data_IF_977238875258
#
_entry.id   IF_977238875258
#
_cell.length_a   1.000
_cell.length_b   1.000
_cell.length_c   1.000
_cell.angle_alpha   90.00
_cell.angle_beta   90.00
_cell.angle_gamma   90.00
#
_symmetry.space_group_name_H-M   'P 1'
#
loop_
_entity.id
_entity.type
_entity.pdbx_description
1 polymer ?
#
# COMPACT_ATOMS: atom_id res chain seq x y z
N UNK A 1 -2.14 -48.82 16.78
CA UNK A 1 -2.44 -47.49 17.65
C UNK A 1 -2.32 -46.26 16.69
N UNK A 2 -4.05 -45.96 16.24
CA UNK A 2 -4.15 -45.22 15.11
C UNK A 2 -4.38 -43.86 15.89
N UNK A 3 -3.15 -42.90 15.14
CA UNK A 3 -3.30 -41.87 15.82
C UNK A 3 -4.17 -41.05 15.30
N UNK A 4 -5.32 -40.14 15.96
CA UNK A 4 -6.22 -39.03 15.98
C UNK A 4 -5.45 -37.81 15.39
N UNK A 5 -5.34 -37.83 14.23
CA UNK A 5 -4.92 -36.65 13.85
C UNK A 5 -6.28 -35.15 14.22
N UNK A 6 -6.53 -34.47 15.34
CA UNK A 6 -7.37 -33.59 15.65
C UNK A 6 -7.40 -32.58 14.81
N UNK A 7 -7.99 -32.29 14.35
CA UNK A 7 -8.13 -30.81 13.09
C UNK A 7 -9.23 -30.00 13.65
N UNK A 8 -8.23 -29.17 13.55
CA UNK A 8 -8.92 -27.82 14.78
C UNK A 8 -10.27 -27.45 13.77
N UNK A 9 -11.57 -27.49 14.14
CA UNK A 9 -13.06 -26.47 13.46
C UNK A 9 -12.45 -25.28 12.69
N UNK A 10 -11.74 -24.94 11.61
CA UNK A 10 -12.19 -23.73 11.00
C UNK A 10 -13.41 -22.93 10.75
N UNK A 11 -13.79 -22.22 10.54
CA UNK A 11 -14.62 -21.32 10.00
C UNK A 11 -14.06 -20.51 8.62
N UNK A 12 -15.21 -20.61 7.52
CA UNK A 12 -14.65 -19.28 6.46
C UNK A 12 -15.94 -18.54 7.39
N UNK A 13 -15.50 -16.92 7.57
CA UNK A 13 -16.47 -15.49 7.61
C UNK A 13 -15.48 -14.69 6.58
N UNK A 14 -16.48 -13.97 6.42
CA UNK A 14 -16.70 -12.53 5.73
C UNK A 14 -16.00 -11.69 6.28
N UNK A 15 -15.90 -10.70 5.57
CA UNK A 15 -15.40 -9.39 5.67
C UNK A 15 -15.90 -8.77 6.59
N UNK A 16 -17.47 -8.58 6.54
CA UNK A 16 -18.76 -7.87 7.41
C UNK A 16 -18.98 -8.79 8.59
N UNK A 17 -18.72 -9.53 8.52
CA UNK A 17 -19.00 -10.35 9.96
C UNK A 17 -18.16 -9.98 10.92
N UNK A 18 -19.31 -10.27 12.49
CA UNK A 18 -18.49 -9.70 13.66
C UNK A 18 -17.51 -10.15 14.04
N UNK A 19 -16.99 -11.93 13.75
CA UNK A 19 -15.93 -12.51 13.73
C UNK A 19 -14.71 -11.90 12.88
N UNK A 20 -14.89 -11.55 12.32
CA UNK A 20 -13.84 -10.83 11.19
C UNK A 20 -13.45 -9.62 12.10
N UNK A 21 -14.07 -9.11 12.49
CA UNK A 21 -13.70 -7.51 13.35
C UNK A 21 -13.40 -8.01 14.69
N UNK A 22 -13.47 -9.10 15.18
CA UNK A 22 -13.02 -9.70 16.22
C UNK A 22 -11.55 -10.37 15.90
N UNK A 23 -11.38 -10.73 15.17
CA UNK A 23 -9.77 -11.48 14.66
C UNK A 23 -9.00 -10.41 14.20
N UNK A 24 -9.36 -9.70 13.96
CA UNK A 24 -8.55 -8.54 12.94
C UNK A 24 -7.94 -7.90 14.17
N UNK A 25 -8.99 -7.40 15.13
CA UNK A 25 -8.48 -6.61 16.47
C UNK A 25 -7.84 -7.54 17.10
N UNK A 26 -7.69 -8.73 17.51
CA UNK A 26 -6.87 -9.76 18.18
C UNK A 26 -5.69 -9.45 17.41
N UNK A 27 -4.95 -10.01 16.00
CA UNK A 27 -4.27 -9.55 15.08
C UNK A 27 -3.71 -8.61 15.35
N UNK A 28 -4.14 -7.55 14.97
CA UNK A 28 -3.60 -5.76 15.32
C UNK A 28 -3.10 -5.99 16.94
N UNK A 29 -3.52 -6.44 18.12
CA UNK A 29 -3.10 -5.97 18.87
C UNK A 29 -1.51 -7.25 19.21
N UNK A 30 -1.62 -8.31 19.05
CA UNK A 30 -0.38 -9.59 18.56
C UNK A 30 0.76 -8.27 17.50
N UNK A 31 0.57 -7.55 17.04
CA UNK A 31 1.19 -6.60 16.29
C UNK A 31 1.97 -5.63 16.54
N UNK A 32 1.20 -5.20 17.35
CA UNK A 32 1.63 -3.59 18.27
C UNK A 32 2.33 -4.13 19.53
N UNK A 33 1.53 -5.24 20.23
CA UNK A 33 2.45 -6.19 21.40
C UNK A 33 3.83 -6.74 21.14
N UNK A 34 4.00 -7.19 19.85
CA UNK A 34 5.51 -7.72 19.21
C UNK A 34 6.57 -6.78 18.37
N UNK A 35 5.70 -6.04 17.61
CA UNK A 35 6.77 -5.22 16.85
C UNK A 35 6.78 -3.79 16.95
N UNK A 36 6.21 -3.07 17.98
CA UNK A 36 5.93 -1.90 18.29
C UNK A 36 4.74 -1.23 16.85
N UNK A 37 3.66 -2.00 16.19
CA UNK A 37 3.41 -1.91 15.16
C UNK A 37 2.35 -0.67 15.06
N UNK A 38 2.42 0.57 14.62
CA UNK A 38 2.30 1.65 14.67
C UNK A 38 1.79 2.28 13.16
N UNK A 39 0.71 2.04 12.87
CA UNK A 39 0.50 2.61 11.20
C UNK A 39 0.17 3.90 11.26
N UNK A 40 0.81 4.83 10.68
CA UNK A 40 0.67 6.47 10.13
C UNK A 40 -0.29 6.44 9.17
N UNK A 41 -1.55 6.99 8.63
CA UNK A 41 -2.10 7.61 6.96
C UNK A 41 -2.62 8.27 7.14
N UNK A 42 -2.16 8.72 5.91
CA UNK A 42 -2.35 10.06 5.33
C UNK A 42 -2.64 10.58 3.92
N UNK A 43 -3.54 11.37 3.67
CA UNK A 43 -4.08 11.56 2.26
C UNK A 43 -3.50 12.42 1.39
N UNK A 44 -2.87 12.19 0.29
CA UNK A 44 -2.64 14.02 -0.47
C UNK A 44 -3.91 14.05 -1.33
N UNK A 45 -4.20 15.04 -1.48
CA UNK A 45 -5.60 15.30 -2.94
C UNK A 45 -4.92 16.57 -3.38
N UNK A 46 -5.90 16.76 -4.52
CA UNK A 46 -5.88 18.04 -5.32
C UNK A 46 -7.09 18.19 -6.03
N UNK A 47 -7.81 19.29 -5.59
CA UNK A 47 -9.02 19.62 -6.05
C UNK A 47 -9.04 20.62 -6.96
N UNK A 48 -9.93 20.52 -8.06
CA UNK A 48 -9.83 22.24 -8.85
C UNK A 48 -11.80 21.94 -8.94
N UNK A 49 -12.06 23.35 -9.05
CA UNK A 49 -13.34 23.69 -8.80
C UNK A 49 -14.29 22.86 -8.10
N UNK A 50 -13.85 22.53 -6.94
CA UNK A 50 -14.74 21.78 -5.89
C UNK A 50 -14.95 20.12 -5.87
N UNK A 51 -14.04 19.65 -7.02
CA UNK A 51 -13.49 18.54 -7.53
C UNK A 51 -12.60 17.70 -7.04
N UNK A 52 -12.32 16.41 -6.74
CA UNK A 52 -11.21 15.75 -6.27
C UNK A 52 -10.31 15.20 -7.59
N UNK A 53 -9.31 16.03 -8.12
CA UNK A 53 -9.05 15.51 -9.37
C UNK A 53 -7.86 14.61 -9.32
N UNK A 54 -6.91 14.10 -8.68
CA UNK A 54 -5.63 13.67 -8.11
C UNK A 54 -5.63 12.91 -6.65
N UNK A 55 -5.28 11.91 -6.29
CA UNK A 55 -4.86 11.93 -4.77
C UNK A 55 -4.26 10.34 -4.67
N UNK A 56 -3.45 10.35 -3.55
CA UNK A 56 -3.30 9.39 -3.32
C UNK A 56 -2.83 8.63 -1.73
N UNK A 57 -2.45 7.41 -0.89
CA UNK A 57 -2.33 7.44 0.19
C UNK A 57 -1.34 7.18 0.23
N UNK A 58 -0.52 7.28 1.78
CA UNK A 58 0.78 6.88 2.73
C UNK A 58 0.43 6.33 3.75
N UNK A 59 0.87 5.35 3.65
CA UNK A 59 0.96 4.47 4.93
C UNK A 59 2.92 4.32 5.79
N UNK A 60 2.51 4.84 6.57
CA UNK A 60 3.82 4.70 7.49
C UNK A 60 4.35 3.89 8.78
N UNK A 61 4.93 2.92 8.45
CA UNK A 61 5.15 2.04 9.89
C UNK A 61 6.73 1.61 9.64
N UNK A 62 7.02 1.45 10.56
CA UNK A 62 8.26 0.81 10.98
C UNK A 62 9.42 1.62 10.11
N UNK A 63 9.30 2.71 10.01
CA UNK A 63 10.84 4.05 9.70
C UNK A 63 9.91 3.82 8.06
N UNK A 64 9.08 3.06 7.44
CA UNK A 64 8.69 3.37 6.05
C UNK A 64 7.49 3.48 5.68
N UNK A 65 7.48 4.43 4.23
CA UNK A 65 6.28 4.56 3.65
C UNK A 65 5.72 3.70 2.45
N UNK A 66 4.74 3.34 3.08
CA UNK A 66 3.70 2.96 1.55
C UNK A 66 3.30 3.48 0.76
N UNK A 67 3.16 4.15 -0.32
CA UNK A 67 2.77 4.30 -1.30
C UNK A 67 1.09 3.37 -1.53
N UNK A 68 0.15 4.02 -2.12
CA UNK A 68 -0.87 3.60 -2.27
C UNK A 68 -2.19 4.48 -2.91
N UNK A 69 -2.48 3.42 -3.94
CA UNK A 69 -3.65 4.25 -4.36
C UNK A 69 -3.40 5.78 -5.70
N UNK A 70 -2.40 5.83 -5.77
CA UNK A 70 -1.63 6.96 -6.62
C UNK A 70 -2.70 7.25 -8.37
N UNK A 71 -3.47 8.08 -8.02
CA UNK A 71 -4.18 7.91 -9.11
C UNK A 71 -4.54 9.95 -9.64
N UNK A 72 -4.47 9.88 -10.91
CA UNK A 72 -4.58 11.23 -11.82
C UNK A 72 -6.27 11.43 -12.59
N UNK A 73 -6.66 12.33 -12.39
CA UNK A 73 -7.98 12.30 -13.54
C UNK A 73 -7.46 12.19 -14.90
N UNK A 74 -8.12 11.34 -15.60
CA UNK A 74 -7.65 11.25 -17.43
C UNK A 74 -6.94 12.38 -18.06
N UNK A 75 -8.22 13.61 -18.14
CA UNK A 75 -7.62 14.82 -18.80
C UNK A 75 -6.49 15.58 -18.29
N UNK A 76 -5.62 15.10 -17.24
CA UNK A 76 -4.62 16.04 -16.57
C UNK A 76 -3.43 14.56 -16.58
N UNK A 77 -3.32 13.95 -16.95
CA UNK A 77 -2.67 12.79 -16.83
C UNK A 77 -1.66 13.21 -17.97
N UNK A 78 -0.19 13.18 -18.29
CA UNK A 78 0.98 13.97 -18.06
C UNK A 78 1.07 15.32 -18.95
N UNK A 79 0.28 15.69 -17.47
CA UNK A 79 0.70 17.45 -17.26
C UNK A 79 1.53 17.17 -16.05
N UNK A 80 2.30 16.34 -15.70
CA UNK A 80 3.03 16.49 -14.08
C UNK A 80 2.52 16.61 -12.97
N UNK A 81 1.05 16.35 -12.65
CA UNK A 81 0.79 16.18 -11.81
C UNK A 81 1.04 15.20 -10.98
N UNK A 82 0.99 13.90 -11.83
CA UNK A 82 1.26 12.70 -10.79
C UNK A 82 2.47 12.78 -10.14
N UNK A 83 3.93 13.29 -10.70
CA UNK A 83 5.16 13.73 -10.45
C UNK A 83 4.86 14.40 -9.36
N UNK A 84 4.02 15.41 -9.20
CA UNK A 84 3.79 16.26 -8.25
C UNK A 84 3.77 15.90 -6.95
N UNK A 85 2.61 14.79 -6.83
CA UNK A 85 1.38 14.68 -6.13
C UNK A 85 2.34 13.25 -5.41
N UNK A 86 3.21 12.43 -6.51
CA UNK A 86 3.68 11.09 -5.47
C UNK A 86 5.53 11.95 -4.94
N UNK A 87 5.63 13.23 -4.95
CA UNK A 87 7.00 13.91 -4.59
C UNK A 87 5.87 14.56 -2.98
N UNK A 88 5.11 15.10 -3.15
CA UNK A 88 4.04 15.75 -1.99
C UNK A 88 4.12 14.42 -0.97
N UNK A 89 3.56 12.95 -1.42
CA UNK A 89 3.74 12.17 -0.39
C UNK A 89 4.55 11.26 0.32
N UNK A 90 6.08 11.64 -0.39
CA UNK A 90 7.28 11.58 -0.31
C UNK A 90 7.61 12.79 1.00
N UNK A 91 7.07 13.67 -0.11
CA UNK A 91 7.69 14.72 1.57
C UNK A 91 7.01 14.62 2.91
N UNK A 92 5.94 14.72 2.97
CA UNK A 92 5.49 14.51 4.07
C UNK A 92 5.46 13.50 4.67
N UNK A 93 5.93 12.14 3.98
CA UNK A 93 6.39 11.31 4.75
C UNK A 93 7.71 11.31 5.54
N UNK A 94 8.38 11.76 4.72
CA UNK A 94 9.57 12.59 5.18
C UNK A 94 9.50 13.62 6.51
N UNK A 95 8.99 14.32 6.44
CA UNK A 95 8.58 15.11 7.52
C UNK A 95 8.04 14.17 9.17
N UNK A 96 7.31 13.22 8.59
CA UNK A 96 6.92 12.20 9.89
C UNK A 96 8.06 10.89 10.21
N UNK A 97 9.39 10.71 9.23
CA UNK A 97 10.15 10.40 9.30
C UNK A 97 10.86 8.77 9.48
N UNK A 98 10.14 9.04 8.11
CA UNK A 98 10.15 7.36 6.89
C UNK A 98 11.34 8.39 6.38
N UNK A 99 12.36 7.24 6.20
CA UNK A 99 13.54 6.89 5.32
C UNK A 99 13.33 6.09 4.16
N UNK A 100 12.47 5.51 3.74
CA UNK A 100 12.14 4.39 3.24
C UNK A 100 10.41 4.63 2.17
N UNK A 101 10.84 4.32 0.69
CA UNK A 101 9.83 4.40 0.22
C UNK A 101 8.98 2.76 -0.40
N UNK A 102 8.20 2.06 -0.04
CA UNK A 102 7.81 0.95 -1.07
C UNK A 102 6.54 1.14 -1.57
N UNK A 103 6.05 0.29 -2.62
CA UNK A 103 4.97 0.30 -3.44
C UNK A 103 4.90 -0.62 -4.31
N UNK A 104 3.68 -1.23 -4.97
CA UNK A 104 3.55 -2.11 -5.66
C UNK A 104 2.74 -1.73 -6.80
N UNK A 105 2.91 -2.04 -7.79
CA UNK A 105 2.12 -1.95 -8.95
C UNK A 105 1.69 -3.18 -10.13
N UNK A 106 0.82 -3.32 -10.82
CA UNK A 106 0.70 -4.11 -11.93
C UNK A 106 0.89 -4.07 -13.46
N UNK A 107 1.49 -4.96 -13.80
CA UNK A 107 1.55 -5.16 -15.84
C UNK A 107 0.63 -3.86 -16.33
N UNK A 108 -0.09 -3.52 -15.84
CA UNK A 108 -1.09 -2.53 -16.85
C UNK A 108 -1.45 -1.24 -15.92
N UNK A 109 -0.57 -0.98 -15.25
CA UNK A 109 -0.27 0.14 -14.30
C UNK A 109 0.62 1.50 -14.95
N UNK A 110 1.45 1.17 -13.75
CA UNK A 110 2.55 2.75 -14.02
C UNK A 110 4.10 2.36 -13.59
N UNK A 111 4.11 1.04 -13.57
CA UNK A 111 5.71 1.05 -13.40
C UNK A 111 6.82 1.48 -14.01
N UNK A 112 7.03 2.70 -15.77
CA UNK A 112 8.05 3.28 -15.95
C UNK A 112 7.94 4.74 -15.39
N UNK A 113 6.97 5.06 -14.94
CA UNK A 113 6.69 6.31 -14.34
C UNK A 113 7.24 5.72 -12.46
N UNK A 114 7.08 5.37 -12.19
CA UNK A 114 7.73 4.76 -10.58
C UNK A 114 9.58 4.71 -10.94
N UNK A 115 9.53 3.96 -12.00
CA UNK A 115 11.05 3.90 -12.03
C UNK A 115 11.72 5.53 -12.30
N UNK A 116 11.25 6.31 -13.15
CA UNK A 116 11.77 7.44 -13.72
C UNK A 116 11.67 8.10 -12.40
N UNK A 117 11.20 8.21 -11.15
CA UNK A 117 10.98 8.78 -10.11
C UNK A 117 11.73 7.96 -8.90
N UNK A 118 12.82 6.99 -9.17
CA UNK A 118 13.91 6.22 -8.52
C UNK A 118 13.56 5.12 -7.99
N UNK A 119 12.13 4.51 -7.88
CA UNK A 119 12.08 3.46 -7.73
C UNK A 119 12.29 2.41 -8.45
N UNK A 120 12.90 1.25 -7.96
CA UNK A 120 13.60 0.17 -8.43
C UNK A 120 12.84 -1.32 -7.83
N UNK A 121 12.99 -1.93 -8.69
CA UNK A 121 12.29 -3.63 -8.59
C UNK A 121 13.02 -4.53 -7.84
N UNK A 122 12.16 -4.66 -6.52
CA UNK A 122 12.65 -5.37 -5.86
C UNK A 122 12.51 -7.01 -5.90
N UNK A 123 10.59 -7.27 -5.92
CA UNK A 123 10.28 -8.82 -6.27
C UNK A 123 9.50 -8.77 -7.33
N UNK A 124 8.95 -9.67 -8.12
CA UNK A 124 8.00 -10.36 -8.98
C UNK A 124 6.78 -11.26 -8.99
N UNK A 125 5.81 -11.21 -9.09
CA UNK A 125 4.86 -12.17 -9.18
C UNK A 125 4.04 -12.04 -10.38
N UNK A 126 4.26 -13.09 -11.09
CA UNK A 126 3.89 -13.56 -11.84
C UNK A 126 2.01 -14.48 -11.72
N UNK A 127 1.15 -13.82 -12.33
CA UNK A 127 -0.09 -14.46 -11.90
C UNK A 127 -0.60 -15.29 -13.02
N UNK A 128 -1.43 -16.21 -12.64
CA UNK A 128 -2.22 -17.59 -13.76
C UNK A 128 -2.66 -16.67 -14.95
N UNK A 129 -3.21 -15.43 -14.68
CA UNK A 129 -4.10 -14.87 -15.42
C UNK A 129 -3.64 -14.26 -16.69
N UNK A 130 -1.71 -14.51 -17.00
CA UNK A 130 -1.22 -13.31 -17.16
C UNK A 130 -0.83 -12.11 -17.40
N UNK A 131 -1.19 -11.67 -16.21
CA UNK A 131 -0.66 -10.71 -15.40
C UNK A 131 0.54 -10.45 -14.42
N UNK A 132 1.31 -9.69 -14.17
CA UNK A 132 2.22 -9.90 -13.28
C UNK A 132 2.17 -8.29 -12.41
N UNK A 133 2.73 -8.11 -10.94
CA UNK A 133 2.52 -7.90 -10.04
C UNK A 133 4.06 -7.34 -9.58
N UNK A 134 5.28 -6.41 -9.72
CA UNK A 134 6.05 -6.00 -9.18
C UNK A 134 5.94 -5.27 -7.85
N UNK A 135 6.75 -5.17 -6.75
CA UNK A 135 7.44 -4.45 -5.66
C UNK A 135 8.30 -3.71 -5.82
N UNK A 136 8.44 -2.46 -5.83
CA UNK A 136 9.31 -1.63 -5.50
C UNK A 136 9.61 -0.66 -4.52
N UNK A 137 10.73 -0.52 -4.26
CA UNK A 137 11.36 0.86 -3.50
C UNK A 137 12.33 1.84 -3.50
N UNK A 138 12.42 2.81 -3.05
CA UNK A 138 13.31 3.89 -2.91
C UNK A 138 13.77 4.47 -2.00
N UNK A 139 15.26 5.00 -1.50
CA UNK A 139 15.42 5.34 -0.32
C UNK A 139 14.94 7.05 -0.66
N UNK A 140 14.71 7.30 0.66
CA UNK A 140 13.74 8.80 0.86
C UNK A 140 14.48 9.78 1.04
#
# INVERSE_FOLDING_TARGET
>A
MTGHTIRPEFQCVEPDDAEYADYAARFGTYNSDAGGWQVQTFSMILRRDGAIVAGGRGHIYLGALEVRGLWVDAPLRGTGIGAALLGAIEDEARRRGASKAMLYTYSWQAEPFYRRHGYREYARFDFPAGHYRIDMDKDL
#
